data_IF_905227351537
#
_entry.id   IF_905227351537
#
_cell.length_a   1.000
_cell.length_b   1.000
_cell.length_c   1.000
_cell.angle_alpha   90.00
_cell.angle_beta   90.00
_cell.angle_gamma   90.00
#
_symmetry.space_group_name_H-M   'P 1'
#
loop_
_entity.id
_entity.type
_entity.pdbx_description
1 polymer ?
#
# COMPACT_ATOMS: atom_id res chain seq x y z
N UNK A 1 -13.45 -19.26 -82.29
CA UNK A 1 -12.31 -18.11 -81.02
C UNK A 1 -13.02 -17.16 -80.23
N UNK A 2 -13.43 -17.93 -79.38
CA UNK A 2 -13.30 -17.03 -78.00
C UNK A 2 -12.42 -17.20 -77.02
N UNK A 3 -11.69 -16.12 -76.38
CA UNK A 3 -10.42 -16.29 -75.45
C UNK A 3 -11.31 -15.50 -74.04
N UNK A 4 -11.94 -16.61 -73.11
CA UNK A 4 -11.81 -15.81 -72.09
C UNK A 4 -10.33 -14.95 -70.76
N UNK A 5 -10.74 -13.91 -71.18
CA UNK A 5 -9.66 -13.30 -70.26
C UNK A 5 -10.19 -13.76 -69.04
N UNK A 6 -9.32 -13.94 -68.69
CA UNK A 6 -8.82 -14.47 -66.75
C UNK A 6 -8.71 -13.03 -66.27
N UNK A 7 -9.53 -12.32 -65.43
CA UNK A 7 -8.75 -11.10 -64.85
C UNK A 7 -8.14 -11.33 -63.52
N UNK A 8 -7.23 -11.41 -63.30
CA UNK A 8 -6.42 -11.09 -62.24
C UNK A 8 -7.11 -9.98 -61.17
N UNK A 9 -7.87 -10.32 -60.25
CA UNK A 9 -8.17 -9.65 -58.92
C UNK A 9 -7.75 -10.67 -58.05
N UNK A 10 -6.81 -11.02 -57.45
CA UNK A 10 -7.09 -11.42 -56.34
C UNK A 10 -8.25 -11.04 -55.20
N UNK A 11 -9.02 -11.52 -55.17
CA UNK A 11 -10.41 -10.85 -53.76
C UNK A 11 -9.42 -11.32 -52.92
N UNK A 12 -8.70 -10.11 -52.14
CA UNK A 12 -8.57 -10.13 -50.33
C UNK A 12 -9.54 -10.66 -49.48
N UNK A 13 -8.94 -12.00 -48.72
CA UNK A 13 -10.16 -12.43 -47.88
C UNK A 13 -11.10 -11.88 -46.88
N UNK A 14 -12.65 -12.05 -47.42
CA UNK A 14 -13.22 -11.36 -46.32
C UNK A 14 -13.08 -10.63 -44.55
N UNK A 15 -12.25 -11.35 -44.33
CA UNK A 15 -11.51 -11.25 -42.74
C UNK A 15 -10.59 -10.04 -43.02
N UNK A 16 -10.23 -9.60 -44.16
CA UNK A 16 -9.09 -8.44 -43.83
C UNK A 16 -9.90 -7.05 -43.03
N UNK A 17 -11.28 -6.81 -43.83
CA UNK A 17 -11.81 -5.79 -43.00
C UNK A 17 -12.01 -6.01 -41.84
N UNK A 18 -12.34 -6.70 -41.20
CA UNK A 18 -12.85 -6.72 -39.99
C UNK A 18 -11.35 -7.02 -38.91
N UNK A 19 -10.35 -6.82 -39.49
CA UNK A 19 -8.56 -6.65 -39.06
C UNK A 19 -8.64 -5.41 -39.09
N UNK A 20 -9.23 -4.44 -39.81
CA UNK A 20 -8.98 -3.07 -39.78
C UNK A 20 -9.97 -2.31 -38.97
N UNK A 21 -11.18 -3.46 -38.96
CA UNK A 21 -11.99 -2.51 -37.76
C UNK A 21 -11.25 -2.34 -36.51
N UNK A 22 -11.28 -4.19 -36.15
CA UNK A 22 -10.93 -4.41 -34.64
C UNK A 22 -9.11 -4.05 -34.10
N UNK A 23 -8.46 -3.64 -35.26
CA UNK A 23 -7.31 -3.40 -35.07
C UNK A 23 -7.07 -1.58 -34.96
N UNK A 24 -7.72 -1.37 -36.07
CA UNK A 24 -7.43 0.26 -37.02
C UNK A 24 -8.22 0.95 -36.00
N UNK A 25 -9.59 0.86 -35.54
CA UNK A 25 -10.41 2.05 -34.96
C UNK A 25 -10.07 2.17 -33.14
N UNK A 26 -9.12 1.26 -32.65
CA UNK A 26 -8.88 1.18 -31.36
C UNK A 26 -7.37 1.68 -31.25
N UNK A 27 -6.58 1.78 -32.32
CA UNK A 27 -5.20 2.48 -32.92
C UNK A 27 -5.44 4.03 -33.26
N UNK A 28 -6.43 4.01 -33.85
CA UNK A 28 -6.96 5.62 -34.15
C UNK A 28 -7.48 5.95 -32.76
N UNK A 29 -8.14 5.40 -32.17
CA UNK A 29 -8.34 5.91 -31.03
C UNK A 29 -7.36 6.37 -30.10
N UNK A 30 -6.69 5.33 -29.71
CA UNK A 30 -5.35 5.71 -29.00
C UNK A 30 -4.61 6.64 -29.52
N UNK A 31 -4.38 6.68 -31.11
CA UNK A 31 -3.94 7.91 -31.50
C UNK A 31 -3.98 9.42 -31.40
N UNK A 32 -5.65 9.28 -31.33
CA UNK A 32 -6.12 10.61 -30.75
C UNK A 32 -6.25 11.06 -29.67
N UNK A 33 -6.38 9.86 -28.73
CA UNK A 33 -6.28 10.40 -27.67
C UNK A 33 -4.64 10.59 -26.77
N UNK A 34 -3.91 9.70 -26.92
CA UNK A 34 -2.57 9.67 -26.91
C UNK A 34 -1.84 11.55 -27.33
N UNK A 35 -2.29 12.04 -28.43
CA UNK A 35 -1.89 13.09 -29.05
C UNK A 35 -2.65 14.59 -28.79
N UNK A 36 -3.20 14.00 -27.94
CA UNK A 36 -4.26 15.08 -27.55
C UNK A 36 -3.91 15.76 -26.01
N UNK A 37 -3.86 14.00 -25.04
CA UNK A 37 -3.70 14.59 -24.04
C UNK A 37 -2.36 15.69 -23.68
N UNK A 38 -1.30 16.00 -24.16
CA UNK A 38 -0.39 17.25 -23.95
C UNK A 38 -0.60 18.47 -24.11
N UNK A 39 -1.75 18.40 -25.12
CA UNK A 39 -2.10 19.79 -25.32
C UNK A 39 -2.84 19.93 -24.54
N UNK A 40 -3.89 19.22 -23.77
CA UNK A 40 -4.98 19.23 -22.54
C UNK A 40 -4.23 19.86 -21.30
N UNK A 41 -3.23 19.08 -21.09
CA UNK A 41 -2.11 19.26 -19.86
C UNK A 41 -1.62 20.50 -19.96
N UNK A 42 -1.27 21.30 -20.96
CA UNK A 42 -0.37 22.18 -20.84
C UNK A 42 -1.09 23.39 -20.84
N UNK A 43 -2.76 23.55 -21.35
CA UNK A 43 -3.31 24.59 -21.28
C UNK A 43 -4.00 24.57 -20.28
N UNK A 44 -4.06 23.40 -19.42
CA UNK A 44 -5.03 23.46 -17.84
C UNK A 44 -3.26 23.49 -17.42
N UNK A 45 -2.40 23.87 -17.43
CA UNK A 45 -1.20 24.08 -16.55
C UNK A 45 -1.09 25.45 -16.76
N UNK A 46 -0.89 26.36 -18.00
CA UNK A 46 -1.13 27.32 -17.94
C UNK A 46 -2.24 28.64 -17.35
N UNK A 47 -3.37 27.99 -17.30
CA UNK A 47 -4.58 28.87 -16.80
C UNK A 47 -4.69 28.36 -15.65
N UNK A 48 -4.27 27.32 -15.06
CA UNK A 48 -3.96 27.11 -13.28
C UNK A 48 -2.86 27.80 -12.71
N UNK A 49 -1.98 28.15 -13.66
CA UNK A 49 -1.04 28.92 -12.87
C UNK A 49 -1.36 30.35 -12.97
N UNK A 50 -1.61 30.72 -14.36
CA UNK A 50 -2.41 31.94 -14.35
C UNK A 50 -3.37 32.80 -13.03
N UNK A 51 -4.18 31.63 -12.67
CA UNK A 51 -5.42 31.47 -11.62
C UNK A 51 -4.93 31.78 -10.40
N UNK A 52 -3.42 31.30 -10.20
CA UNK A 52 -2.70 31.41 -9.08
C UNK A 52 -2.26 32.72 -8.96
N UNK A 53 -1.65 32.93 -9.66
CA UNK A 53 -1.02 34.48 -9.91
C UNK A 53 -1.90 35.54 -9.63
N UNK A 54 -2.98 35.45 -10.59
CA UNK A 54 -4.21 36.39 -10.17
C UNK A 54 -4.01 36.35 -8.84
N UNK A 55 -4.66 35.37 -7.97
CA UNK A 55 -4.61 35.42 -6.79
C UNK A 55 -3.91 35.17 -5.71
N UNK A 56 -2.73 36.25 -6.25
CA UNK A 56 -1.19 36.51 -5.18
C UNK A 56 -0.89 34.88 -4.59
N UNK A 57 -0.82 33.93 -5.29
CA UNK A 57 -0.75 32.49 -4.52
C UNK A 57 0.62 31.95 -5.70
N UNK A 58 1.50 33.12 -5.94
CA UNK A 58 2.25 32.49 -6.81
C UNK A 58 3.68 31.46 -6.22
N UNK A 59 2.98 31.29 -4.55
CA UNK A 59 4.24 30.02 -3.80
C UNK A 59 3.45 29.02 -4.27
N UNK A 60 2.40 28.42 -4.79
CA UNK A 60 2.16 27.27 -5.17
C UNK A 60 2.17 26.69 -6.73
N UNK A 61 2.94 25.91 -7.08
CA UNK A 61 3.59 25.05 -7.99
C UNK A 61 2.27 23.98 -8.46
N UNK A 62 1.88 23.89 -9.77
CA UNK A 62 1.30 23.52 -10.91
C UNK A 62 1.55 22.51 -11.78
N UNK A 63 1.31 20.57 -11.23
CA UNK A 63 1.73 19.48 -11.82
C UNK A 63 1.06 19.22 -12.72
N UNK A 64 0.84 18.53 -14.11
CA UNK A 64 -0.36 17.67 -14.21
C UNK A 64 0.60 16.62 -15.61
N UNK A 65 1.62 16.36 -15.08
CA UNK A 65 2.68 15.30 -15.99
C UNK A 65 1.73 13.99 -16.38
N UNK A 66 1.24 13.61 -17.25
CA UNK A 66 0.61 12.74 -17.27
C UNK A 66 -0.51 12.09 -16.64
N UNK A 67 -1.33 13.28 -16.39
CA UNK A 67 -2.48 13.29 -15.37
C UNK A 67 -3.69 13.70 -15.96
N UNK A 68 -3.41 14.15 -17.03
CA UNK A 68 -4.65 14.89 -17.75
C UNK A 68 -5.16 16.01 -17.14
N UNK A 69 -6.49 15.65 -16.84
CA UNK A 69 -7.42 16.90 -16.03
C UNK A 69 -7.09 16.77 -14.53
N UNK A 70 -5.95 16.39 -13.99
CA UNK A 70 -6.19 16.15 -12.30
C UNK A 70 -4.98 16.95 -11.95
N UNK A 71 -5.37 18.07 -11.63
CA UNK A 71 -4.18 19.09 -11.25
C UNK A 71 -3.36 18.74 -9.68
N UNK A 72 -1.90 18.61 -9.91
CA UNK A 72 -1.28 18.33 -8.73
C UNK A 72 -1.08 20.07 -8.25
N UNK A 73 -1.24 20.45 -6.97
CA UNK A 73 -0.73 21.24 -6.31
C UNK A 73 0.64 20.79 -5.44
N UNK A 74 1.17 22.05 -5.29
CA UNK A 74 3.19 21.32 -4.28
C UNK A 74 3.14 22.81 -4.35
N UNK A 75 3.94 23.26 -2.98
CA UNK A 75 4.88 24.49 -2.33
C UNK A 75 4.35 24.93 -1.13
N UNK A 76 4.63 25.50 -0.26
CA UNK A 76 4.61 26.03 0.98
C UNK A 76 3.90 27.15 1.60
N UNK A 77 2.60 26.97 1.66
CA UNK A 77 2.03 27.61 2.06
C UNK A 77 2.03 28.51 3.47
N UNK A 78 1.93 29.42 3.53
CA UNK A 78 2.10 30.62 4.97
C UNK A 78 0.53 30.17 5.77
N UNK A 79 -0.45 29.52 5.72
CA UNK A 79 -1.09 29.47 6.65
C UNK A 79 -2.61 27.92 6.03
N UNK A 80 -2.76 27.34 6.87
CA UNK A 80 -3.79 26.60 6.33
C UNK A 80 -5.21 27.30 5.28
N UNK A 81 -5.40 28.15 6.10
CA UNK A 81 -6.57 29.28 4.62
C UNK A 81 -5.65 29.52 3.56
N UNK A 82 -4.60 29.76 3.78
CA UNK A 82 -3.80 30.31 1.85
C UNK A 82 -3.86 28.57 1.20
N UNK A 83 -3.21 27.65 2.11
CA UNK A 83 -3.61 26.58 0.94
C UNK A 83 -4.66 26.41 0.45
N UNK A 84 -6.03 26.75 1.36
CA UNK A 84 -6.99 26.14 1.15
C UNK A 84 -7.87 27.13 -0.41
N UNK A 85 -7.22 28.59 0.11
CA UNK A 85 -7.46 29.62 -1.04
C UNK A 85 -6.59 28.51 -2.35
N UNK A 86 -5.83 28.46 -2.33
CA UNK A 86 -4.95 27.88 -3.24
C UNK A 86 -5.65 26.66 -3.75
N UNK A 87 -5.88 25.81 -3.64
CA UNK A 87 -6.67 24.48 -3.77
C UNK A 87 -8.22 24.31 -4.37
N UNK A 88 -9.11 25.89 -3.63
CA UNK A 88 -10.04 26.11 -4.42
C UNK A 88 -9.99 26.84 -5.53
N UNK A 89 -8.91 27.70 -6.20
CA UNK A 89 -8.74 28.84 -6.72
C UNK A 89 -8.56 27.84 -8.50
N UNK A 90 -8.07 26.58 -8.30
CA UNK A 90 -7.09 25.64 -9.38
C UNK A 90 -8.42 24.86 -9.35
N UNK A 91 -9.54 24.31 -8.17
CA UNK A 91 -10.96 23.86 -8.77
C UNK A 91 -11.56 25.05 -9.62
N UNK A 92 -11.58 25.71 -9.04
CA UNK A 92 -12.37 27.08 -10.21
C UNK A 92 -12.14 26.75 -11.51
N UNK A 93 -10.56 26.54 -11.63
CA UNK A 93 -10.01 26.48 -13.54
C UNK A 93 -11.15 25.58 -14.40
N UNK A 94 -12.03 26.16 -15.01
CA UNK A 94 -12.47 25.47 -16.42
C UNK A 94 -12.11 24.31 -17.04
N UNK A 95 -12.22 23.10 -16.63
CA UNK A 95 -11.56 21.91 -16.92
C UNK A 95 -10.80 21.08 -16.30
N UNK A 96 -10.42 21.50 -15.04
CA UNK A 96 -10.10 20.85 -13.60
C UNK A 96 -10.94 19.61 -13.31
N UNK A 97 -10.69 18.26 -13.08
CA UNK A 97 -11.26 17.52 -12.42
C UNK A 97 -10.98 17.29 -11.08
N UNK A 98 -10.16 17.03 -10.52
CA UNK A 98 -9.73 16.96 -9.07
C UNK A 98 -8.40 17.74 -9.09
N UNK A 99 -8.01 17.70 -8.01
CA UNK A 99 -7.09 18.87 -7.71
C UNK A 99 -6.20 17.95 -6.20
N UNK A 100 -5.09 17.69 -6.19
CA UNK A 100 -4.67 16.94 -5.39
C UNK A 100 -3.71 17.92 -4.54
N UNK A 101 -4.04 17.59 -3.17
CA UNK A 101 -2.94 18.63 -2.18
C UNK A 101 -1.70 17.80 -1.89
N UNK A 102 -0.63 18.88 -2.03
CA UNK A 102 0.73 18.51 -1.51
C UNK A 102 1.03 19.35 -0.93
N UNK A 103 0.64 20.76 -0.74
CA UNK A 103 0.90 21.91 -0.22
C UNK A 103 1.26 21.51 1.24
N UNK A 104 2.55 21.89 1.77
CA UNK A 104 2.58 21.88 2.94
C UNK A 104 2.35 23.29 4.08
N UNK A 105 1.68 23.39 4.65
CA UNK A 105 1.66 24.48 5.93
C UNK A 105 2.51 24.59 7.01
N UNK A 106 3.33 25.93 6.81
CA UNK A 106 4.19 26.56 7.41
C UNK A 106 3.52 26.75 9.02
N UNK A 107 4.32 25.78 9.76
CA UNK A 107 3.56 26.35 11.33
C UNK A 107 3.28 27.66 11.81
N UNK A 108 2.19 27.89 12.02
CA UNK A 108 2.09 29.09 12.66
C UNK A 108 3.14 29.25 13.88
N UNK A 109 3.58 30.83 13.83
CA UNK A 109 4.28 31.08 15.13
C UNK A 109 2.99 31.27 16.07
N UNK A 110 3.52 30.61 17.12
CA UNK A 110 2.40 30.91 18.37
C UNK A 110 1.74 32.62 18.48
N UNK A 111 0.53 32.80 18.70
CA UNK A 111 0.54 34.07 18.84
C UNK A 111 1.00 34.61 20.10
N UNK A 112 1.90 35.06 20.65
CA UNK A 112 2.02 36.07 21.38
C UNK A 112 0.86 37.32 21.84
N UNK A 113 0.48 37.14 23.20
CA UNK A 113 -0.62 38.02 23.53
C UNK A 113 0.25 39.54 23.74
N UNK A 114 -0.56 40.44 23.53
CA UNK A 114 -0.11 41.83 23.77
C UNK A 114 0.54 42.82 24.35
N UNK A 115 1.67 42.56 24.58
CA UNK A 115 2.78 43.43 25.88
C UNK A 115 2.97 44.53 25.40
N UNK A 116 2.55 45.40 26.64
CA UNK A 116 2.50 46.87 26.00
C UNK A 116 3.60 47.34 26.42
N UNK A 117 3.71 48.58 25.20
CA UNK A 117 5.47 49.36 25.22
C UNK A 117 6.00 49.91 26.63
N UNK A 118 7.19 49.25 25.99
CA UNK A 118 8.07 50.06 27.16
C UNK A 118 9.35 50.02 26.22
N UNK A 119 10.27 52.00 26.20
CA UNK A 119 11.33 51.99 25.47
C UNK A 119 12.62 50.71 25.23
N UNK A 120 13.20 51.32 24.22
CA UNK A 120 14.33 50.30 23.91
C UNK A 120 15.48 50.85 25.00
N UNK A 121 15.84 49.55 25.70
CA UNK A 121 16.77 50.18 26.67
C UNK A 121 18.27 48.74 25.61
N UNK A 122 19.05 49.38 24.92
CA UNK A 122 20.06 49.09 24.53
C UNK A 122 21.14 48.16 25.78
N UNK A 123 20.95 46.78 25.57
CA UNK A 123 22.09 46.10 26.27
C UNK A 123 22.42 45.12 25.24
N UNK A 124 23.72 45.02 24.46
CA UNK A 124 24.55 44.37 24.12
C UNK A 124 24.67 43.03 25.42
N UNK A 125 24.47 41.84 24.98
CA UNK A 125 24.93 40.69 25.84
C UNK A 125 25.17 39.48 25.01
N UNK A 126 26.22 39.08 25.26
CA UNK A 126 26.90 37.91 24.16
C UNK A 126 25.79 36.82 24.34
N UNK A 127 25.70 35.99 22.92
CA UNK A 127 24.90 35.11 22.53
C UNK A 127 25.67 33.73 23.64
N UNK A 128 25.20 33.00 24.41
CA UNK A 128 25.30 31.70 24.80
C UNK A 128 25.41 30.88 23.73
N UNK A 129 26.41 30.68 23.71
CA UNK A 129 26.38 29.04 22.15
C UNK A 129 25.14 27.96 22.98
N UNK A 130 23.81 27.79 22.76
CA UNK A 130 23.84 26.76 23.62
C UNK A 130 24.24 25.23 23.41
N UNK A 131 24.22 24.71 24.43
CA UNK A 131 25.16 23.53 24.31
C UNK A 131 24.69 21.95 22.81
N UNK A 132 25.17 21.73 22.47
CA UNK A 132 24.68 20.75 21.62
C UNK A 132 23.87 19.95 21.80
N UNK A 133 22.31 19.71 21.70
CA UNK A 133 21.66 18.88 21.93
C UNK A 133 22.32 17.68 21.59
N UNK A 134 22.40 16.42 22.19
CA UNK A 134 22.36 14.77 21.81
C UNK A 134 22.14 14.83 20.65
N UNK A 135 22.43 14.30 19.84
CA UNK A 135 22.17 13.73 18.48
C UNK A 135 21.56 12.09 18.68
N UNK A 136 20.26 12.05 17.95
CA UNK A 136 19.66 11.11 18.39
C UNK A 136 20.25 10.41 16.55
N UNK A 137 20.37 9.25 17.42
CA UNK A 137 20.44 7.98 16.80
C UNK A 137 19.61 7.65 14.95
N UNK A 138 20.18 7.50 13.85
CA UNK A 138 19.82 7.10 12.34
C UNK A 138 18.68 5.73 12.71
N UNK A 139 17.51 5.61 12.06
CA UNK A 139 17.03 4.26 11.91
C UNK A 139 16.70 3.95 10.50
N UNK A 140 16.64 2.82 10.27
CA UNK A 140 16.04 2.40 9.14
C UNK A 140 15.67 0.99 9.00
N UNK A 141 14.57 0.54 8.69
CA UNK A 141 14.21 -0.81 8.48
C UNK A 141 13.49 -0.54 6.71
N UNK A 142 13.61 -1.90 6.29
CA UNK A 142 13.30 -2.42 5.19
C UNK A 142 12.20 -3.79 5.17
N UNK A 143 11.64 -3.76 4.84
CA UNK A 143 10.46 -4.72 5.04
C UNK A 143 9.69 -5.32 3.44
N UNK A 144 9.86 -6.65 2.94
CA UNK A 144 8.93 -6.68 1.67
C UNK A 144 7.75 -7.25 2.47
N UNK A 145 6.60 -6.73 1.70
CA UNK A 145 4.97 -6.95 1.93
C UNK A 145 4.85 -7.20 0.62
N UNK A 146 4.37 -8.79 0.43
CA UNK A 146 3.27 -8.99 -0.91
C UNK A 146 4.24 -8.19 -2.04
N UNK A 147 5.51 -8.43 -2.38
CA UNK A 147 5.95 -8.01 -3.33
C UNK A 147 6.40 -6.40 -3.56
N UNK A 148 6.21 -5.47 -2.75
CA UNK A 148 6.56 -4.51 -2.78
C UNK A 148 7.52 -4.10 -1.58
N UNK A 149 8.69 -3.40 -1.95
CA UNK A 149 9.65 -3.04 -0.50
C UNK A 149 9.15 -2.06 0.37
N UNK A 150 9.20 -1.72 1.42
CA UNK A 150 8.12 -0.59 2.22
C UNK A 150 9.85 -0.32 2.88
N UNK A 151 10.37 1.23 2.92
CA UNK A 151 11.29 1.54 3.51
C UNK A 151 10.79 2.83 4.56
N UNK A 152 11.21 2.33 5.78
CA UNK A 152 10.57 3.38 7.10
C UNK A 152 11.97 3.51 8.00
N UNK A 153 11.79 4.75 8.58
CA UNK A 153 12.92 5.22 9.35
C UNK A 153 13.32 6.84 9.90
N UNK A 154 13.73 6.80 9.95
CA UNK A 154 14.49 8.52 10.65
C UNK A 154 15.67 9.18 10.21
N UNK A 155 16.35 9.73 9.32
CA UNK A 155 17.45 10.00 8.58
C UNK A 155 17.21 11.88 9.17
N UNK A 156 18.81 12.30 9.03
CA UNK A 156 19.34 13.75 9.43
C UNK A 156 19.14 14.53 8.15
N UNK A 157 19.06 13.60 6.93
CA UNK A 157 19.31 14.65 6.11
C UNK A 157 18.46 13.80 4.72
N UNK A 158 17.95 14.82 3.53
CA UNK A 158 17.26 14.37 2.20
C UNK A 158 18.27 13.77 1.54
N UNK A 159 19.75 13.67 1.74
CA UNK A 159 20.88 13.43 0.68
C UNK A 159 20.97 11.53 0.86
N UNK A 160 20.89 11.47 2.60
CA UNK A 160 21.01 9.68 3.07
C UNK A 160 19.33 9.45 2.40
N UNK A 161 18.43 9.71 2.46
CA UNK A 161 17.22 9.08 2.24
C UNK A 161 16.84 9.18 0.83
N UNK A 162 17.40 9.57 -0.13
CA UNK A 162 17.79 9.17 -1.41
C UNK A 162 18.90 8.73 -1.82
N UNK A 163 19.90 8.72 -0.91
CA UNK A 163 21.13 7.53 -1.38
C UNK A 163 20.84 6.10 -0.68
N UNK A 164 19.83 6.43 0.76
CA UNK A 164 18.92 4.77 0.78
C UNK A 164 18.22 4.35 -0.50
N UNK A 165 17.01 5.22 -0.51
CA UNK A 165 15.71 5.01 -1.74
C UNK A 165 16.78 4.12 -2.82
N UNK A 166 17.80 4.94 -3.48
CA UNK A 166 18.58 4.65 -4.76
C UNK A 166 19.28 3.46 -4.81
N UNK A 167 20.11 3.21 -3.39
CA UNK A 167 20.58 1.83 -3.04
C UNK A 167 19.56 0.88 -2.78
N UNK A 168 18.18 0.78 -2.30
CA UNK A 168 17.48 -0.47 -2.40
C UNK A 168 17.11 -0.26 -4.05
N UNK A 169 16.68 0.51 -5.02
CA UNK A 169 16.38 0.62 -6.16
C UNK A 169 17.14 -0.08 -7.00
N UNK A 170 18.65 -0.15 -6.44
CA UNK A 170 19.58 -0.93 -7.29
C UNK A 170 19.88 -2.15 -7.43
N UNK A 171 19.51 -2.50 -5.83
CA UNK A 171 19.65 -3.99 -5.74
C UNK A 171 18.12 -4.37 -6.43
N UNK A 172 17.08 -3.86 -5.82
CA UNK A 172 15.85 -4.49 -6.27
C UNK A 172 14.97 -4.10 -7.76
N UNK A 173 16.13 -3.13 -8.40
CA UNK A 173 15.33 -2.90 -10.16
C UNK A 173 14.07 -2.37 -10.03
N UNK A 174 12.69 -2.86 -11.06
CA UNK A 174 12.05 -2.78 -10.89
C UNK A 174 10.41 -3.19 -9.90
N UNK A 175 11.06 -3.88 -8.99
CA UNK A 175 10.01 -3.65 -7.37
C UNK A 175 9.77 -2.14 -7.22
N UNK A 176 8.33 -2.44 -6.72
CA UNK A 176 7.99 -1.17 -6.21
C UNK A 176 8.19 -0.93 -4.98
N UNK A 177 8.86 0.41 -4.43
CA UNK A 177 9.91 0.98 -3.39
C UNK A 177 8.52 1.76 -2.66
N UNK A 178 7.71 1.55 -1.25
CA UNK A 178 7.33 2.42 -0.88
C UNK A 178 8.06 3.29 0.33
N UNK A 179 8.18 4.44 -0.04
CA UNK A 179 9.18 5.08 0.86
C UNK A 179 8.27 6.04 1.96
N UNK A 180 8.40 5.69 3.12
CA UNK A 180 7.73 5.82 4.12
C UNK A 180 8.89 6.35 5.19
N UNK A 181 10.28 6.97 5.08
CA UNK A 181 11.36 7.80 5.67
C UNK A 181 10.80 9.05 5.70
N UNK A 182 11.26 9.14 7.05
CA UNK A 182 11.14 10.69 7.60
C UNK A 182 12.19 11.28 8.44
N UNK A 183 12.30 12.07 7.74
CA UNK A 183 13.46 13.91 7.78
C UNK A 183 12.98 14.15 9.25
N UNK A 184 14.04 14.02 10.13
CA UNK A 184 14.62 14.69 11.72
C UNK A 184 15.45 15.61 11.68
N UNK A 185 15.57 16.70 12.36
CA UNK A 185 16.50 17.53 12.71
C UNK A 185 17.17 17.16 13.93
N UNK A 186 18.37 17.02 14.10
CA UNK A 186 19.32 16.71 15.07
C UNK A 186 19.60 14.73 15.15
N UNK A 187 19.55 14.65 14.00
CA UNK A 187 19.81 12.69 13.99
C UNK A 187 21.41 12.88 13.71
N UNK A 188 22.03 11.75 13.86
CA UNK A 188 23.60 11.64 13.46
C UNK A 188 23.42 11.28 12.05
N UNK A 189 24.74 11.19 11.43
CA UNK A 189 24.89 10.76 9.81
C UNK A 189 24.82 8.67 10.00
N UNK A 190 24.44 8.58 8.97
CA UNK A 190 23.94 7.24 8.98
C UNK A 190 25.36 6.39 8.44
N UNK A 191 26.27 6.35 8.97
CA UNK A 191 27.54 5.75 7.96
C UNK A 191 27.59 4.40 7.99
N UNK A 192 26.51 3.54 8.67
CA UNK A 192 26.19 2.69 7.89
C UNK A 192 25.54 2.41 6.96
N UNK A 193 25.10 3.30 6.43
CA UNK A 193 23.90 3.43 5.56
C UNK A 193 24.78 2.87 3.98
N UNK A 194 26.00 2.70 3.83
CA UNK A 194 26.79 2.15 2.61
C UNK A 194 27.07 1.03 3.21
N UNK A 195 27.60 0.66 4.12
CA UNK A 195 27.35 -1.07 4.76
C UNK A 195 26.15 -1.73 4.43
N UNK A 196 25.01 -1.32 4.45
CA UNK A 196 23.40 -2.13 4.35
C UNK A 196 23.68 -2.15 3.08
N UNK A 197 23.79 -0.92 2.10
CA UNK A 197 23.58 -1.19 0.87
C UNK A 197 24.25 -2.58 -0.21
N UNK A 198 25.26 -2.80 0.65
CA UNK A 198 26.32 -4.05 0.09
C UNK A 198 25.63 -5.28 0.69
N UNK A 199 24.62 -5.11 1.57
CA UNK A 199 24.08 -6.39 2.07
C UNK A 199 22.76 -6.61 1.23
N UNK A 200 21.75 -5.66 0.91
CA UNK A 200 20.51 -5.65 -0.06
C UNK A 200 20.53 -6.94 -0.98
N UNK A 201 21.50 -6.78 -2.21
CA UNK A 201 21.21 -7.86 -3.51
C UNK A 201 21.37 -9.38 -2.43
N UNK A 202 22.47 -9.78 -1.25
CA UNK A 202 21.81 -10.77 -0.66
C UNK A 202 20.60 -11.55 -0.05
N UNK A 203 19.83 -10.20 0.32
CA UNK A 203 18.35 -10.02 0.86
C UNK A 203 17.04 -10.76 -0.26
N UNK A 204 17.94 -10.49 -1.73
CA UNK A 204 17.31 -10.56 -3.01
C UNK A 204 16.84 -12.00 -3.17
N UNK A 205 15.62 -12.57 -3.50
CA UNK A 205 14.90 -14.05 -3.77
C UNK A 205 14.67 -14.38 -2.62
N UNK A 206 14.79 -13.62 -1.42
CA UNK A 206 13.98 -14.38 -0.18
C UNK A 206 12.92 -13.90 0.00
N UNK A 207 11.91 -14.95 0.49
CA UNK A 207 10.29 -14.86 0.58
C UNK A 207 10.08 -13.54 1.47
N UNK A 208 9.60 -12.60 2.07
CA UNK A 208 9.31 -12.16 3.35
C UNK A 208 10.68 -11.21 3.90
N UNK A 209 11.77 -11.13 2.77
CA UNK A 209 12.83 -10.44 3.52
C UNK A 209 12.62 -9.42 4.32
N UNK A 210 13.59 -8.97 5.43
CA UNK A 210 13.39 -7.64 6.18
C UNK A 210 14.30 -7.29 6.64
N UNK A 211 15.31 -6.40 7.06
CA UNK A 211 16.35 -5.90 7.67
C UNK A 211 15.93 -4.61 8.62
N UNK A 212 16.62 -4.66 9.98
CA UNK A 212 16.19 -3.34 10.47
C UNK A 212 17.42 -2.69 10.94
N UNK A 213 18.28 -1.82 11.25
CA UNK A 213 19.58 -1.06 11.33
C UNK A 213 18.85 0.22 12.47
N UNK A 214 18.91 -0.18 13.73
CA UNK A 214 18.57 1.03 14.68
C UNK A 214 19.27 1.04 15.63
N UNK A 215 19.39 2.13 16.65
CA UNK A 215 20.36 2.42 17.91
C UNK A 215 19.74 1.15 18.91
N UNK A 216 18.38 0.11 18.36
CA UNK A 216 18.29 -0.33 19.60
C UNK A 216 18.50 -1.66 19.70
N UNK A 217 19.37 -1.68 18.16
CA UNK A 217 19.78 -3.07 17.88
C UNK A 217 19.56 -3.38 16.23
N UNK A 218 20.31 -4.80 15.40
CA UNK A 218 20.31 -4.84 14.22
C UNK A 218 19.28 -6.33 14.34
N UNK A 219 18.29 -6.47 13.11
CA UNK A 219 17.89 -7.82 12.65
C UNK A 219 17.72 -8.29 11.24
N UNK A 220 17.70 -9.18 11.23
CA UNK A 220 17.33 -9.99 9.10
C UNK A 220 16.88 -10.83 9.70
N UNK A 221 15.44 -10.91 8.45
CA UNK A 221 14.83 -12.34 9.15
C UNK A 221 14.20 -11.98 7.36
N UNK A 222 13.45 -13.17 7.27
CA UNK A 222 12.97 -14.03 5.79
C UNK A 222 12.88 -15.54 5.82
N UNK A 223 12.39 -16.04 4.68
CA UNK A 223 12.44 -17.35 4.37
C UNK A 223 13.60 -17.55 3.29
N UNK A 224 14.14 -18.69 3.99
CA UNK A 224 15.58 -19.40 2.90
C UNK A 224 15.24 -20.65 2.24
N UNK A 225 15.58 -20.87 1.41
CA UNK A 225 15.27 -22.19 0.98
C UNK A 225 15.90 -23.60 1.56
N UNK A 226 17.21 -23.02 2.64
CA UNK A 226 17.65 -23.95 3.25
C UNK A 226 18.96 -23.27 4.51
N UNK A 227 19.29 -24.23 5.25
CA UNK A 227 20.28 -23.61 6.12
C UNK A 227 21.49 -23.70 5.78
N UNK A 228 22.01 -23.85 4.23
CA UNK A 228 23.38 -23.43 4.50
C UNK A 228 22.98 -22.10 3.71
N UNK A 229 21.79 -21.91 3.12
CA UNK A 229 21.95 -20.42 2.48
C UNK A 229 21.60 -19.46 3.75
N UNK A 230 20.86 -19.50 4.85
CA UNK A 230 21.38 -19.37 6.23
C UNK A 230 22.39 -18.81 6.88
N UNK A 231 23.28 -19.72 7.06
CA UNK A 231 24.29 -19.60 7.34
C UNK A 231 25.32 -18.69 7.27
N UNK A 232 25.32 -18.65 5.47
CA UNK A 232 26.09 -17.78 4.85
C UNK A 232 25.46 -16.30 4.43
N UNK A 233 24.06 -15.98 4.84
CA UNK A 233 23.19 -14.66 4.74
C UNK A 233 23.55 -13.99 6.53
N UNK A 234 24.16 -14.93 7.41
CA UNK A 234 23.64 -14.16 8.92
C UNK A 234 25.50 -14.16 8.39
N UNK A 235 26.29 -14.93 8.19
CA UNK A 235 27.82 -14.50 8.39
C UNK A 235 28.14 -13.26 7.32
N UNK A 236 27.42 -13.16 6.42
CA UNK A 236 27.87 -11.88 5.74
C UNK A 236 26.74 -10.44 6.29
N UNK A 237 25.88 -10.66 6.68
CA UNK A 237 24.96 -10.19 8.02
C UNK A 237 25.83 -8.94 9.08
N UNK A 238 26.55 -10.34 9.56
CA UNK A 238 27.64 -9.95 10.70
C UNK A 238 28.74 -8.97 10.34
N UNK A 239 29.20 -9.52 9.24
CA UNK A 239 30.53 -8.82 8.64
C UNK A 239 29.99 -7.34 8.29
N UNK A 240 28.90 -7.13 7.73
CA UNK A 240 28.45 -5.52 7.56
C UNK A 240 27.98 -4.99 8.87
N UNK A 241 27.09 -6.02 9.74
CA UNK A 241 26.56 -4.88 10.54
C UNK A 241 26.89 -5.29 12.17
N UNK A 242 28.19 -5.94 12.10
CA UNK A 242 28.91 -6.07 13.74
C UNK A 242 28.10 -6.93 14.21
N UNK A 243 28.75 -7.97 15.15
CA UNK A 243 28.20 -9.28 15.94
C UNK A 243 27.24 -8.71 16.79
N UNK A 244 26.23 -9.23 16.60
CA UNK A 244 25.09 -9.12 18.01
C UNK A 244 23.66 -8.44 16.94
N UNK A 245 23.09 -9.10 15.91
CA UNK A 245 22.43 -9.07 14.84
C UNK A 245 21.19 -10.31 15.44
N UNK A 246 19.73 -9.64 15.57
CA UNK A 246 18.97 -10.88 15.89
C UNK A 246 18.54 -11.64 14.33
N UNK A 247 18.52 -12.69 14.34
CA UNK A 247 18.29 -14.27 13.71
C UNK A 247 17.05 -13.87 13.42
N UNK A 248 16.35 -13.45 12.53
CA UNK A 248 14.91 -14.21 12.54
C UNK A 248 14.73 -14.90 11.19
N UNK A 249 15.27 -15.34 10.53
CA UNK A 249 15.46 -16.51 9.36
C UNK A 249 14.87 -17.22 9.85
N UNK A 250 13.68 -17.92 9.09
CA UNK A 250 12.90 -19.26 9.08
C UNK A 250 13.53 -19.90 8.06
N UNK A 251 13.96 -21.48 7.39
CA UNK A 251 13.88 -22.07 6.50
C UNK A 251 12.46 -22.92 5.86
N UNK A 252 12.05 -22.71 4.64
CA UNK A 252 11.05 -23.31 4.25
C UNK A 252 11.27 -24.73 4.07
N UNK A 253 10.43 -24.90 4.68
CA UNK A 253 10.24 -26.74 4.26
C UNK A 253 9.92 -27.72 3.01
N UNK A 254 10.57 -28.25 2.08
CA UNK A 254 10.50 -28.19 0.83
C UNK A 254 8.93 -28.75 0.82
N UNK A 255 7.98 -27.98 -0.08
CA UNK A 255 6.97 -28.10 -0.31
C UNK A 255 6.65 -29.84 -1.25
N UNK A 256 6.35 -31.02 -0.92
CA UNK A 256 6.04 -32.25 -1.53
C UNK A 256 4.86 -31.93 -2.80
N UNK A 257 5.27 -32.19 -4.09
CA UNK A 257 4.65 -31.53 -5.35
C UNK A 257 3.22 -32.49 -4.84
N UNK A 258 2.23 -31.87 -4.98
CA UNK A 258 0.52 -32.09 -5.03
C UNK A 258 0.28 -33.28 -6.42
N UNK A 259 -0.40 -34.55 -6.47
CA UNK A 259 -1.07 -34.90 -7.39
C UNK A 259 -2.40 -34.33 -7.55
N UNK A 260 -2.32 -34.80 -8.88
CA UNK A 260 -3.86 -33.87 -9.78
C UNK A 260 -5.00 -35.49 -9.35
N UNK A 261 -6.07 -34.09 -9.19
CA UNK A 261 -7.34 -35.24 -8.95
C UNK A 261 -7.69 -36.26 -10.25
N UNK A 262 -8.06 -37.34 -10.00
CA UNK A 262 -8.96 -38.11 -11.29
C UNK A 262 -10.27 -38.71 -9.75
N UNK A 263 -11.18 -39.26 -10.59
CA UNK A 263 -12.20 -39.23 -9.71
C UNK A 263 -12.60 -40.25 -9.22
N UNK A 264 -12.86 -40.64 -7.96
CA UNK A 264 -13.07 -41.54 -6.89
C UNK A 264 -13.90 -42.59 -7.75
N UNK A 265 -14.16 -43.89 -7.44
CA UNK A 265 -14.68 -44.05 -5.83
C UNK A 265 -14.05 -45.91 -5.81
N UNK A 266 -13.93 -45.77 -4.18
CA UNK A 266 -13.96 -47.37 -3.61
C UNK A 266 -12.59 -48.18 -3.76
N UNK A 267 -11.51 -48.69 -2.28
CA UNK A 267 -11.84 -49.44 -1.96
C UNK A 267 -10.87 -49.53 -0.79
N UNK A 268 -11.58 -49.75 0.37
CA UNK A 268 -9.85 -49.39 1.45
C UNK A 268 -8.83 -50.85 1.49
N UNK A 269 -8.01 -49.90 2.02
CA UNK A 269 -6.71 -50.41 2.96
C UNK A 269 -6.07 -48.95 4.23
N UNK A 270 -6.14 -50.02 5.19
CA UNK A 270 -5.65 -48.96 6.26
C UNK A 270 -4.22 -48.45 6.62
N UNK A 271 -4.40 -47.47 6.27
CA UNK A 271 -3.01 -46.51 6.98
C UNK A 271 -3.16 -45.51 8.36
N UNK A 272 -2.53 -47.34 9.02
CA UNK A 272 -1.94 -46.43 10.60
C UNK A 272 -2.16 -45.12 11.03
N UNK A 273 -3.83 -44.93 11.62
CA UNK A 273 -3.45 -43.98 12.57
C UNK A 273 -2.90 -43.19 13.65
N UNK A 274 -1.89 -42.47 13.32
CA UNK A 274 -0.87 -41.41 13.78
C UNK A 274 -2.20 -40.86 14.82
N UNK A 275 -2.43 -40.95 16.27
CA UNK A 275 -3.14 -40.35 16.84
C UNK A 275 -3.00 -38.94 17.25
N UNK A 276 -4.30 -38.46 16.70
CA UNK A 276 -5.00 -37.35 16.86
C UNK A 276 -4.76 -36.71 18.45
N UNK A 277 -3.66 -35.93 18.47
CA UNK A 277 -3.27 -35.15 19.52
C UNK A 277 -4.88 -34.15 19.67
N UNK A 278 -5.61 -34.48 20.53
CA UNK A 278 -6.39 -33.97 21.41
C UNK A 278 -6.79 -32.44 20.90
N UNK A 279 -7.63 -31.63 20.23
CA UNK A 279 -7.39 -30.51 20.62
C UNK A 279 -7.74 -29.85 21.87
N UNK A 280 -6.92 -28.64 22.16
CA UNK A 280 -7.57 -27.87 23.64
C UNK A 280 -8.34 -27.54 23.39
N UNK A 281 -9.46 -27.77 24.67
CA UNK A 281 -10.70 -27.08 24.84
C UNK A 281 -10.42 -25.53 24.21
N UNK A 282 -9.26 -24.46 24.62
CA UNK A 282 -9.49 -23.45 24.12
C UNK A 282 -9.41 -23.38 22.43
N UNK A 283 -8.49 -23.98 21.78
CA UNK A 283 -8.10 -24.67 20.68
C UNK A 283 -9.68 -24.88 19.49
N UNK A 284 -10.43 -25.63 20.30
CA UNK A 284 -11.55 -26.08 19.84
C UNK A 284 -12.78 -24.50 19.68
N UNK A 285 -12.62 -23.99 20.65
CA UNK A 285 -13.74 -22.71 21.29
C UNK A 285 -12.96 -21.48 20.17
N UNK A 286 -11.80 -21.65 19.45
CA UNK A 286 -11.66 -20.50 19.01
C UNK A 286 -12.10 -21.11 17.39
N UNK A 287 -12.07 -22.24 17.26
CA UNK A 287 -12.46 -23.14 15.52
C UNK A 287 -14.23 -22.72 15.48
N UNK A 288 -14.83 -23.18 16.54
CA UNK A 288 -16.16 -22.71 16.78
C UNK A 288 -16.51 -21.50 16.56
N UNK A 289 -15.32 -20.26 17.14
CA UNK A 289 -16.07 -19.01 16.73
C UNK A 289 -15.35 -18.71 15.61
N UNK A 290 -14.75 -19.08 14.57
CA UNK A 290 -14.34 -19.30 13.18
C UNK A 290 -15.52 -19.46 12.35
N UNK A 291 -16.19 -20.75 12.82
CA UNK A 291 -16.96 -21.36 11.80
C UNK A 291 -18.17 -20.21 12.18
N UNK A 292 -18.39 -19.94 13.22
CA UNK A 292 -19.88 -18.91 13.43
C UNK A 292 -19.59 -17.69 12.41
N UNK A 293 -18.75 -17.32 12.31
CA UNK A 293 -18.17 -16.19 11.30
C UNK A 293 -18.25 -16.28 10.25
N UNK A 294 -17.58 -17.12 9.55
CA UNK A 294 -17.91 -18.01 8.30
C UNK A 294 -19.56 -18.22 7.89
N UNK A 295 -20.07 -19.04 8.82
CA UNK A 295 -21.51 -19.24 8.77
C UNK A 295 -22.48 -18.00 9.21
N UNK A 296 -22.10 -17.30 9.22
CA UNK A 296 -22.57 -15.94 9.24
C UNK A 296 -22.54 -15.22 7.69
N UNK A 297 -21.36 -14.87 7.23
CA UNK A 297 -21.16 -14.33 6.13
C UNK A 297 -21.25 -15.42 5.14
N UNK A 298 -21.66 -16.53 4.94
CA UNK A 298 -22.17 -17.21 4.09
C UNK A 298 -23.17 -16.91 2.97
N UNK A 299 -23.26 -16.52 1.89
CA UNK A 299 -24.21 -16.03 1.13
C UNK A 299 -24.36 -15.08 1.06
N UNK A 300 -23.81 -14.00 2.16
CA UNK A 300 -23.85 -12.44 2.41
C UNK A 300 -22.63 -11.92 2.05
N UNK A 301 -22.47 -10.53 1.97
CA UNK A 301 -21.56 -9.58 1.47
C UNK A 301 -21.60 -8.19 1.89
N UNK A 302 -20.74 -7.73 2.89
CA UNK A 302 -20.59 -6.38 3.26
C UNK A 302 -20.96 -5.33 2.24
N UNK A 303 -21.81 -4.49 1.69
CA UNK A 303 -22.04 -3.87 0.74
C UNK A 303 -21.55 -2.22 0.90
N UNK A 304 -20.96 -1.75 -0.29
CA UNK A 304 -20.48 -0.49 0.02
C UNK A 304 -21.14 0.62 -0.97
N UNK A 305 -21.32 2.20 -0.51
CA UNK A 305 -21.62 3.04 -2.09
C UNK A 305 -20.90 3.18 -2.57
N UNK A 306 -21.33 3.22 -4.28
CA UNK A 306 -20.21 3.47 -5.38
C UNK A 306 -19.32 3.98 -5.12
N UNK A 307 -18.00 3.69 -5.56
CA UNK A 307 -16.62 4.48 -4.76
C UNK A 307 -16.53 4.78 -4.05
N UNK A 308 -16.93 4.73 -2.63
CA UNK A 308 -17.04 5.24 -1.31
C UNK A 308 -16.25 3.88 -0.50
N UNK A 309 -16.16 4.29 0.74
CA UNK A 309 -15.78 3.05 1.93
C UNK A 309 -16.83 3.62 3.18
N UNK A 310 -17.96 3.64 2.42
CA UNK A 310 -19.49 4.14 3.28
C UNK A 310 -20.66 2.66 3.25
N UNK A 311 -20.53 2.42 4.02
CA UNK A 311 -21.03 0.99 4.25
C UNK A 311 -22.80 1.28 4.36
N UNK A 312 -23.35 0.41 3.37
CA UNK A 312 -24.65 0.32 3.12
C UNK A 312 -25.99 -0.34 4.67
N UNK A 313 -27.01 0.47 4.36
CA UNK A 313 -27.50 0.23 5.67
C UNK A 313 -28.16 -1.19 5.38
N UNK A 314 -28.07 -1.79 4.24
CA UNK A 314 -28.57 -3.30 4.56
C UNK A 314 -27.83 -3.95 5.03
N UNK A 315 -26.54 -3.74 4.76
CA UNK A 315 -25.43 -4.69 6.12
C UNK A 315 -25.27 -4.19 7.65
N UNK A 316 -25.97 -3.23 7.64
CA UNK A 316 -25.89 -3.29 8.96
C UNK A 316 -26.08 -4.09 10.11
N UNK A 317 -27.20 -4.69 9.87
CA UNK A 317 -28.00 -6.20 10.03
C UNK A 317 -26.82 -7.48 10.54
N UNK A 318 -25.83 -7.58 8.72
CA UNK A 318 -25.00 -8.55 8.99
C UNK A 318 -23.72 -7.88 9.92
N UNK A 319 -23.04 -7.50 10.07
CA UNK A 319 -22.56 -6.44 10.82
C UNK A 319 -22.42 -6.61 12.39
N UNK A 320 -23.79 -5.97 12.59
CA UNK A 320 -24.64 -6.39 14.06
C UNK A 320 -24.70 -7.72 14.33
N UNK A 321 -25.14 -9.00 13.40
CA UNK A 321 -24.63 -10.24 13.78
C UNK A 321 -23.00 -10.62 14.42
N UNK A 322 -22.24 -9.78 13.19
CA UNK A 322 -20.99 -10.54 13.41
C UNK A 322 -20.12 -10.28 14.69
N UNK A 323 -20.66 -8.73 15.58
CA UNK A 323 -20.14 -8.08 16.55
C UNK A 323 -20.90 -9.26 17.96
N UNK A 324 -22.12 -9.65 17.66
CA UNK A 324 -22.49 -10.56 18.08
C UNK A 324 -21.52 -11.49 18.68
N UNK A 325 -21.45 -12.31 17.47
CA UNK A 325 -20.79 -13.63 17.47
C UNK A 325 -19.24 -13.20 18.21
N UNK A 326 -18.68 -12.29 17.67
CA UNK A 326 -17.32 -11.76 18.36
C UNK A 326 -17.15 -11.23 19.95
N UNK A 327 -18.44 -11.22 20.25
CA UNK A 327 -18.69 -10.59 21.83
C UNK A 327 -18.89 -11.52 22.37
N UNK A 328 -19.82 -13.21 21.72
CA UNK A 328 -19.50 -14.28 22.30
C UNK A 328 -18.52 -14.89 22.40
N UNK A 329 -17.76 -14.62 21.72
CA UNK A 329 -16.27 -15.70 21.86
C UNK A 329 -15.04 -14.82 22.40
N UNK A 330 -15.55 -13.62 22.48
CA UNK A 330 -13.92 -12.40 23.14
C UNK A 330 -13.22 -13.27 23.91
N UNK A 331 -13.78 -13.62 24.61
CA UNK A 331 -12.66 -14.34 25.75
C UNK A 331 -11.94 -15.47 25.29
N UNK A 332 -12.25 -15.99 24.23
CA UNK A 332 -11.03 -16.82 23.49
C UNK A 332 -10.39 -16.75 22.35
N UNK A 333 -10.84 -15.40 22.26
CA UNK A 333 -10.07 -14.98 21.11
C UNK A 333 -8.63 -13.93 21.38
N UNK A 334 -8.72 -13.48 23.10
CA UNK A 334 -8.46 -12.00 23.86
C UNK A 334 -6.74 -12.17 23.60
N UNK A 335 -6.03 -13.23 22.92
CA UNK A 335 -4.35 -13.25 23.05
C UNK A 335 -4.09 -13.48 21.20
N UNK A 336 -5.38 -13.42 20.25
CA UNK A 336 -5.19 -13.64 18.99
C UNK A 336 -5.50 -12.32 18.14
N UNK A 337 -6.98 -11.44 18.46
CA UNK A 337 -7.88 -11.04 17.67
C UNK A 337 -7.80 -11.31 16.37
N UNK A 338 -8.77 -10.88 15.77
CA UNK A 338 -9.61 -10.82 14.40
C UNK A 338 -8.40 -9.91 13.31
N UNK A 339 -8.69 -10.50 12.20
CA UNK A 339 -8.55 -9.64 10.81
C UNK A 339 -9.23 -9.05 9.97
N UNK A 340 -9.53 -8.05 9.92
CA UNK A 340 -10.51 -7.80 8.85
C UNK A 340 -10.00 -7.49 7.43
N UNK A 341 -10.08 -8.18 6.95
CA UNK A 341 -9.59 -7.76 5.18
C UNK A 341 -10.02 -8.03 4.09
N UNK A 342 -9.92 -6.61 3.24
CA UNK A 342 -10.71 -6.33 2.68
C UNK A 342 -10.20 -6.83 1.25
N UNK A 343 -10.86 -7.03 -0.03
CA UNK A 343 -10.51 -7.18 -0.80
C UNK A 343 -11.18 -6.51 -2.11
N UNK A 344 -10.70 -6.35 -2.84
CA UNK A 344 -11.47 -5.71 -4.58
C UNK A 344 -11.29 -6.85 -6.03
N UNK A 345 -11.88 -6.75 -6.91
CA UNK A 345 -11.67 -7.52 -8.14
C UNK A 345 -10.21 -6.70 -8.90
N UNK A 346 -10.25 -7.50 -10.13
CA UNK A 346 -9.08 -6.67 -10.84
C UNK A 346 -8.98 -5.42 -12.15
N UNK A 347 -10.32 -4.69 -11.37
CA UNK A 347 -10.99 -3.55 -12.57
C UNK A 347 -10.43 -2.31 -11.79
N UNK A 348 -9.46 -1.87 -12.85
CA UNK A 348 -9.27 -0.43 -12.23
C UNK A 348 -7.55 -0.26 -11.74
N UNK A 349 -6.64 0.72 -11.12
CA UNK A 349 -5.23 0.80 -10.79
C UNK A 349 -5.53 -0.35 -9.11
N UNK A 350 -4.22 -1.15 -9.56
CA UNK A 350 -3.83 -1.57 -8.23
C UNK A 350 -3.61 -1.14 -6.67
N UNK A 351 -3.18 0.40 -7.14
CA UNK A 351 -3.04 1.03 -5.90
C UNK A 351 -4.28 1.70 -5.29
N UNK A 352 -5.09 2.36 -6.33
CA UNK A 352 -6.41 2.44 -5.81
C UNK A 352 -7.37 1.54 -5.08
N UNK A 353 -7.25 0.38 -5.40
CA UNK A 353 -7.62 -0.90 -5.08
C UNK A 353 -6.94 -1.49 -3.96
N UNK A 354 -6.01 -0.91 -3.58
CA UNK A 354 -5.10 -1.11 -2.41
C UNK A 354 -5.51 -0.37 -1.40
N UNK A 355 -6.11 0.78 -1.53
CA UNK A 355 -6.51 1.82 -1.00
C UNK A 355 -7.70 1.73 -0.99
N UNK A 356 -8.54 1.40 -1.30
CA UNK A 356 -9.98 0.89 -1.10
C UNK A 356 -10.32 -0.28 -0.76
N UNK A 357 -9.81 -0.84 -0.83
CA UNK A 357 -9.95 -2.46 0.08
C UNK A 357 -9.22 -2.10 1.63
N UNK A 358 -7.94 -1.44 1.96
CA UNK A 358 -7.86 -0.59 2.93
C UNK A 358 -8.82 0.24 3.74
N UNK A 359 -9.25 1.27 3.16
CA UNK A 359 -10.35 2.15 3.87
C UNK A 359 -11.71 1.33 4.09
N UNK A 360 -11.97 0.59 3.30
CA UNK A 360 -13.56 -0.45 3.31
C UNK A 360 -13.50 -1.39 4.43
N UNK A 361 -12.02 -2.44 4.90
CA UNK A 361 -11.89 -2.92 5.79
C UNK A 361 -11.62 -1.97 7.60
N UNK A 362 -10.77 -0.75 7.25
CA UNK A 362 -10.90 0.25 8.15
C UNK A 362 -12.39 0.88 8.89
N UNK A 363 -13.58 1.40 8.18
CA UNK A 363 -14.58 1.33 8.07
C UNK A 363 -15.03 0.02 9.31
N UNK A 364 -15.17 -0.75 8.17
CA UNK A 364 -15.66 -2.52 9.47
C UNK A 364 -15.37 -2.48 10.31
N UNK A 365 -13.99 -2.73 10.50
CA UNK A 365 -13.63 -2.12 11.60
C UNK A 365 -13.90 -1.26 13.01
N UNK A 366 -14.50 0.32 12.25
CA UNK A 366 -14.91 1.36 12.82
C UNK A 366 -15.97 0.89 13.55
N UNK A 367 -16.95 0.35 12.59
CA UNK A 367 -18.59 -0.39 13.05
C UNK A 367 -18.73 -0.65 14.26
N UNK A 368 -17.23 -2.01 14.44
CA UNK A 368 -17.39 -3.17 15.25
C UNK A 368 -17.30 -2.67 16.48
N UNK A 369 -15.75 -1.74 16.55
CA UNK A 369 -16.21 -0.92 17.61
C UNK A 369 -16.73 0.06 18.62
N UNK A 370 -17.43 0.34 17.74
CA UNK A 370 -18.98 1.24 17.92
C UNK A 370 -19.71 -0.20 18.50
N UNK A 371 -19.42 -0.73 18.04
CA UNK A 371 -20.53 -2.01 18.95
C UNK A 371 -20.27 -2.52 20.22
N UNK A 372 -18.73 -2.46 20.59
CA UNK A 372 -18.34 -2.45 21.65
C UNK A 372 -17.12 -3.90 21.51
N UNK A 373 -17.08 -3.80 20.46
CA UNK A 373 -15.43 -4.52 20.08
C UNK A 373 -14.57 -3.93 20.38
N UNK A 374 -13.62 -5.01 21.25
CA UNK A 374 -12.33 -3.95 22.01
C UNK A 374 -11.83 -3.43 21.07
N UNK A 375 -10.94 -2.06 20.17
CA UNK A 375 -10.34 -2.12 19.41
C UNK A 375 -8.93 -2.62 18.86
N UNK A 376 -8.40 -2.87 20.00
CA UNK A 376 -7.25 -3.78 20.04
C UNK A 376 -7.23 -5.46 19.49
N UNK A 377 -8.14 -5.81 19.65
CA UNK A 377 -8.91 -7.16 19.13
C UNK A 377 -9.03 -7.18 17.51
N UNK A 378 -9.18 -5.95 17.11
CA UNK A 378 -9.79 -6.07 15.68
C UNK A 378 -8.15 -5.10 14.68
N UNK A 379 -7.85 -5.88 14.08
CA UNK A 379 -6.67 -5.62 12.71
C UNK A 379 -7.67 -5.41 11.19
N UNK A 380 -7.26 -4.23 10.97
CA UNK A 380 -8.09 -4.17 9.72
C UNK A 380 -6.71 -4.19 8.49
N UNK A 381 -6.88 -4.75 7.11
CA UNK A 381 -5.78 -5.02 6.17
C UNK A 381 -6.52 -4.67 4.86
N UNK A 382 -6.07 -4.09 3.86
CA UNK A 382 -7.42 -3.85 2.57
C UNK A 382 -5.23 -5.06 1.84
N UNK A 383 -6.39 -5.98 1.20
CA UNK A 383 -5.38 -6.52 0.24
C UNK A 383 -5.41 -6.71 -1.78
N UNK A 384 -6.38 -5.69 -1.38
CA UNK A 384 -6.80 -5.13 -2.80
C UNK A 384 -7.29 -6.80 -3.82
N UNK A 385 -6.57 -6.40 -5.09
CA UNK A 385 -6.83 -8.05 -5.90
C UNK A 385 -5.70 -9.12 -5.61
N UNK A 386 -5.42 -8.78 -4.50
CA UNK A 386 -4.22 -9.70 -4.89
C UNK A 386 -4.54 -11.29 -4.16
N UNK A 387 -5.42 -11.47 -3.55
CA UNK A 387 -5.80 -12.79 -3.15
C UNK A 387 -7.60 -13.06 -3.76
N UNK A 388 -7.48 -13.07 -4.80
CA UNK A 388 -8.92 -13.96 -5.66
C UNK A 388 -9.64 -15.11 -5.13
N UNK A 389 -10.63 -14.83 -5.18
CA UNK A 389 -11.14 -16.51 -4.91
C UNK A 389 -12.21 -17.16 -5.84
N UNK A 390 -12.24 -16.44 -6.84
CA UNK A 390 -13.04 -16.66 -8.23
C UNK A 390 -12.13 -15.89 -9.20
N UNK A 391 -12.60 -16.57 -10.85
CA UNK A 391 -11.98 -15.80 -11.90
C UNK A 391 -12.77 -14.39 -11.57
N UNK A 392 -11.39 -13.32 -12.41
CA UNK A 392 -11.96 -12.26 -12.90
C UNK A 392 -12.35 -11.79 -13.69
N UNK A 393 -12.23 -12.77 -14.88
CA UNK A 393 -12.67 -12.43 -16.34
C UNK A 393 -14.38 -12.31 -16.36
N UNK A 394 -15.46 -12.72 -15.65
CA UNK A 394 -16.31 -12.62 -15.48
C UNK A 394 -17.18 -12.14 -14.47
N UNK A 395 -18.44 -11.29 -14.66
CA UNK A 395 -18.59 -10.46 -13.91
C UNK A 395 -19.00 -11.32 -12.25
N UNK A 396 -19.58 -12.48 -12.43
CA UNK A 396 -19.88 -13.03 -11.00
C UNK A 396 -18.56 -13.62 -10.21
N UNK A 397 -17.19 -13.90 -11.17
CA UNK A 397 -16.33 -13.98 -9.89
C UNK A 397 -15.84 -13.04 -9.11
N UNK A 398 -15.90 -11.62 -10.03
CA UNK A 398 -15.61 -10.26 -9.74
C UNK A 398 -16.19 -9.84 -8.50
N UNK A 399 -17.51 -10.09 -8.54
CA UNK A 399 -18.31 -9.76 -7.19
C UNK A 399 -18.10 -10.62 -6.17
N UNK A 400 -17.40 -11.92 -6.35
CA UNK A 400 -17.29 -12.45 -5.27
C UNK A 400 -16.06 -12.18 -4.70
N UNK A 401 -14.86 -11.45 -5.60
CA UNK A 401 -13.71 -10.78 -5.15
C UNK A 401 -14.08 -9.84 -4.31
N UNK A 402 -14.57 -8.87 -4.57
CA UNK A 402 -15.41 -7.87 -3.62
C UNK A 402 -16.05 -8.14 -2.50
N UNK A 403 -15.06 -8.75 -1.64
CA UNK A 403 -15.35 -9.00 0.02
C UNK A 403 -14.42 -8.49 1.06
N UNK A 404 -15.45 -8.58 2.06
CA UNK A 404 -14.56 -8.85 3.44
C UNK A 404 -14.74 -9.89 3.81
N UNK A 405 -13.36 -10.55 4.60
CA UNK A 405 -12.86 -11.59 5.36
C UNK A 405 -13.21 -11.03 6.62
N UNK A 406 -13.10 -11.98 7.68
CA UNK A 406 -13.42 -12.02 9.21
C UNK A 406 -12.40 -13.45 9.38
N UNK A 407 -10.94 -13.01 9.82
CA UNK A 407 -9.98 -14.38 10.56
C UNK A 407 -9.28 -14.29 11.51
N UNK A 408 -10.07 -15.10 12.61
CA UNK A 408 -8.80 -14.99 13.97
C UNK A 408 -7.76 -15.44 13.43
N UNK A 409 -6.52 -14.70 14.24
CA UNK A 409 -5.06 -14.54 14.39
C UNK A 409 -5.13 -16.40 14.55
N UNK A 410 -3.65 -16.81 14.47
CA UNK A 410 -3.54 -17.70 14.72
C UNK A 410 -2.61 -17.61 16.23
N UNK A 411 -2.24 -18.34 17.52
CA UNK A 411 -1.52 -18.38 18.42
C UNK A 411 -0.26 -18.27 17.88
#
# INVERSE_FOLDING_TARGET
MDKKRSCCCGELPAMWWWLLTFLGLPLLFFLMTAARQGVVEKDLTTRSSAALKAAGLDWATVNLEQRGRDVQLQGMAASAPARDAALKTVQNVYGVREVQNLIEVAAAPAQEEPIQVAAPVASTEPVQASAPTPLKAPDFSLQMVEGKIVLQGVMGSQQEIAAAVKAVQGAYGTMQIDNQMQLADGVAPADWLNSVAGLLPALQGLENASLKVSAAGNSIGGDLPSDADKAGLLAKAQQVLGAGIADQLAVKAPVAPEPTPMPTPVAAAPTKVEPAVASTPEQQAVTNCQQQLNDAMTGKTVLFETNRSVIKKDSLALLDSLASIISSCQSSIAGRGIQVSGHTDNVGNDTYNQKLSQQRAGVVKDYLVKKGIEGGLITSVGLGESKPIASNDDEAGRSQNRRITFDINPQ
#
